data_IF_652086327694
#
_entry.id   IF_652086327694
#
_cell.length_a   1.000
_cell.length_b   1.000
_cell.length_c   1.000
_cell.angle_alpha   90.00
_cell.angle_beta   90.00
_cell.angle_gamma   90.00
#
_symmetry.space_group_name_H-M   'P 1'
#
loop_
_entity.id
_entity.type
_entity.pdbx_description
1 polymer ?
#
# COMPACT_ATOMS: atom_id res chain seq x y z
N UNK A 1 -18.96 -27.27 -6.37
CA UNK A 1 -18.53 -26.97 -7.59
C UNK A 1 -18.42 -25.37 -7.29
N UNK A 2 -17.10 -25.57 -7.23
CA UNK A 2 -16.40 -24.06 -7.27
C UNK A 2 -16.79 -23.29 -8.26
N UNK A 3 -17.32 -21.84 -8.52
CA UNK A 3 -17.75 -21.20 -9.52
C UNK A 3 -16.02 -20.09 -10.07
N UNK A 4 -15.51 -20.03 -10.41
CA UNK A 4 -14.89 -19.59 -11.48
C UNK A 4 -14.99 -18.23 -11.43
N UNK A 5 -14.22 -17.69 -10.65
CA UNK A 5 -14.87 -16.00 -11.12
C UNK A 5 -13.99 -15.82 -12.37
N UNK A 6 -14.54 -15.05 -13.45
CA UNK A 6 -13.91 -14.62 -14.19
C UNK A 6 -13.06 -13.37 -14.04
N UNK A 7 -12.15 -13.71 -14.36
CA UNK A 7 -11.12 -11.93 -13.99
C UNK A 7 -11.34 -11.61 -14.81
N UNK A 8 -12.07 -9.77 -14.53
CA UNK A 8 -12.65 -9.55 -15.32
C UNK A 8 -11.60 -8.37 -15.65
N UNK A 9 -11.08 -8.20 -16.59
CA UNK A 9 -9.53 -7.52 -17.03
C UNK A 9 -9.95 -6.31 -17.51
N UNK A 10 -10.30 -5.52 -16.56
CA UNK A 10 -10.83 -3.47 -17.20
C UNK A 10 -9.77 -3.17 -17.93
N UNK A 11 -9.35 -2.94 -19.87
CA UNK A 11 -8.62 -2.51 -20.45
C UNK A 11 -8.69 -1.18 -20.30
N UNK A 12 -7.60 -0.36 -20.06
CA UNK A 12 -8.38 0.95 -20.49
C UNK A 12 -7.51 1.60 -21.96
N UNK A 13 -7.79 3.02 -22.17
CA UNK A 13 -7.98 3.26 -23.43
C UNK A 13 -6.16 3.33 -23.83
N UNK A 14 -5.16 3.41 -23.11
CA UNK A 14 -3.73 3.53 -23.49
C UNK A 14 -2.96 2.09 -23.65
N UNK A 15 -3.47 0.89 -23.65
CA UNK A 15 -2.95 -0.12 -23.97
C UNK A 15 -2.61 -0.79 -22.79
N UNK A 16 -2.93 -0.71 -21.40
CA UNK A 16 -2.70 -1.22 -20.09
C UNK A 16 -4.23 -1.59 -19.45
N UNK A 17 -4.13 -2.43 -18.80
CA UNK A 17 -5.21 -3.99 -18.52
C UNK A 17 -4.91 -3.59 -16.51
N UNK A 18 -6.26 -3.29 -15.95
CA UNK A 18 -6.39 -3.34 -14.39
C UNK A 18 -6.65 -5.10 -13.99
N UNK A 19 -6.03 -5.68 -13.12
CA UNK A 19 -6.01 -6.46 -12.46
C UNK A 19 -5.47 -6.95 -11.49
N UNK A 20 -6.54 -8.10 -10.45
CA UNK A 20 -6.13 -8.56 -9.02
C UNK A 20 -4.69 -8.73 -9.26
N UNK A 21 -3.59 -8.60 -7.97
CA UNK A 21 -2.68 -9.02 -7.91
C UNK A 21 -2.63 -10.75 -8.12
N UNK A 22 -1.61 -10.97 -8.04
CA UNK A 22 -1.16 -12.43 -8.47
C UNK A 22 -0.07 -12.75 -7.09
N UNK A 23 -0.11 -13.74 -5.97
CA UNK A 23 1.33 -14.38 -5.09
C UNK A 23 2.93 -13.90 -6.04
N UNK A 24 2.47 -14.36 -6.98
CA UNK A 24 3.92 -14.03 -8.41
C UNK A 24 4.34 -12.69 -8.47
N UNK A 25 3.44 -12.08 -8.43
CA UNK A 25 4.24 -10.34 -8.28
C UNK A 25 4.56 -9.78 -7.03
N UNK A 26 4.73 -10.63 -5.81
CA UNK A 26 4.98 -9.73 -5.10
C UNK A 26 6.48 -9.50 -4.70
N UNK A 27 7.19 -9.67 -5.28
CA UNK A 27 9.18 -9.36 -5.96
C UNK A 27 8.90 -8.25 -6.11
N UNK A 28 7.75 -8.28 -7.22
CA UNK A 28 8.05 -7.05 -7.87
C UNK A 28 7.28 -6.24 -7.61
N UNK A 29 6.58 -6.18 -7.02
CA UNK A 29 6.23 -4.62 -6.44
C UNK A 29 6.60 -4.30 -4.94
N UNK A 30 7.25 -5.60 -4.41
CA UNK A 30 8.31 -5.17 -3.38
C UNK A 30 9.33 -4.21 -3.99
N UNK A 31 9.70 -4.40 -5.14
CA UNK A 31 10.91 -3.56 -6.11
C UNK A 31 10.68 -2.38 -6.52
N UNK A 32 9.57 -2.49 -7.28
CA UNK A 32 8.24 -1.45 -7.57
C UNK A 32 8.48 -0.06 -6.97
N UNK A 33 7.58 -0.56 -5.07
CA UNK A 33 8.01 0.17 -4.24
C UNK A 33 9.04 0.72 -3.77
N UNK A 34 10.14 0.34 -4.03
CA UNK A 34 11.33 0.92 -3.51
C UNK A 34 12.10 1.81 -4.60
N UNK A 35 11.76 1.27 -5.89
CA UNK A 35 11.70 2.70 -7.10
C UNK A 35 11.05 3.74 -7.44
N UNK A 36 9.93 3.74 -6.51
CA UNK A 36 8.95 4.70 -6.35
C UNK A 36 8.96 5.99 -5.38
N UNK A 37 9.09 5.35 -3.82
CA UNK A 37 9.44 5.82 -2.78
C UNK A 37 10.81 5.65 -2.46
N UNK A 38 11.53 6.75 -2.47
CA UNK A 38 13.26 6.45 -1.83
C UNK A 38 13.35 6.80 -0.08
N UNK A 39 11.97 6.61 0.44
CA UNK A 39 11.87 6.55 1.76
C UNK A 39 10.98 5.33 2.35
N UNK A 40 10.88 4.92 3.69
CA UNK A 40 9.29 4.36 4.20
C UNK A 40 9.98 3.67 4.79
N UNK A 41 9.08 2.92 6.20
CA UNK A 41 9.49 1.89 6.90
C UNK A 41 9.60 0.58 6.54
N UNK A 42 9.09 0.08 5.35
CA UNK A 42 8.91 -0.93 4.73
C UNK A 42 10.29 -1.03 4.04
N UNK A 43 10.72 0.27 3.54
CA UNK A 43 11.72 -0.32 2.74
C UNK A 43 12.98 -0.49 3.58
N UNK A 44 13.31 0.08 4.82
CA UNK A 44 13.99 -0.07 5.89
C UNK A 44 14.35 -1.41 6.49
N UNK A 45 13.07 -2.17 6.37
CA UNK A 45 13.08 -3.44 6.57
C UNK A 45 13.25 -4.43 5.64
N UNK A 46 14.21 -3.64 4.28
CA UNK A 46 14.65 -4.39 3.43
C UNK A 46 13.33 -5.62 2.85
N UNK A 47 14.18 -5.51 1.59
CA UNK A 47 13.39 -6.42 -0.04
C UNK A 47 13.02 -7.89 0.87
N UNK A 48 13.39 -8.79 1.28
CA UNK A 48 12.04 -9.86 1.96
C UNK A 48 11.26 -9.96 2.94
N UNK A 49 11.27 -8.72 3.55
CA UNK A 49 10.43 -8.31 4.48
C UNK A 49 9.08 -7.62 3.84
N UNK A 50 9.72 -6.40 2.68
CA UNK A 50 8.70 -5.81 1.81
C UNK A 50 7.83 -6.85 1.21
N UNK A 51 8.56 -8.07 0.38
CA UNK A 51 8.34 -8.86 -0.37
C UNK A 51 6.98 -9.82 0.74
N UNK A 52 7.75 -10.19 1.69
CA UNK A 52 6.37 -11.09 2.92
C UNK A 52 5.48 -10.27 2.95
N UNK A 53 5.47 -9.13 3.71
CA UNK A 53 4.47 -7.91 2.96
C UNK A 53 3.25 -8.01 2.13
N UNK A 54 3.69 -7.79 0.83
CA UNK A 54 2.77 -8.11 -0.46
C UNK A 54 2.36 -8.99 -0.31
N UNK A 55 2.96 -10.40 -0.33
CA UNK A 55 2.29 -11.37 -0.13
C UNK A 55 0.80 -11.52 0.57
N UNK A 56 1.43 -10.87 1.88
CA UNK A 56 0.28 -10.60 2.64
C UNK A 56 -1.03 -9.65 2.20
N UNK A 57 -0.30 -8.76 1.70
CA UNK A 57 -1.10 -7.84 1.06
C UNK A 57 -2.08 -8.46 -0.37
N UNK A 58 -1.41 -9.27 -0.83
CA UNK A 58 -2.26 -10.27 -2.07
C UNK A 58 -3.30 -11.17 -1.50
N UNK A 59 -2.72 -11.85 -0.44
CA UNK A 59 -3.61 -13.09 -0.01
C UNK A 59 -4.76 -12.78 1.16
N UNK A 60 -4.48 -11.72 2.33
CA UNK A 60 -5.18 -11.54 3.00
C UNK A 60 -6.84 -11.11 2.95
N UNK A 61 -7.79 -11.64 3.48
CA UNK A 61 -9.23 -11.29 2.97
C UNK A 61 -10.01 -9.73 3.05
N UNK A 62 -8.61 -9.50 4.21
CA UNK A 62 -9.05 -8.08 4.38
C UNK A 62 -8.28 -6.86 3.69
N UNK A 63 -7.58 -7.44 2.51
CA UNK A 63 -7.35 -6.47 1.27
C UNK A 63 -7.16 -6.35 0.10
N UNK A 64 -7.29 -5.36 -0.60
CA UNK A 64 -7.57 -5.61 -2.06
C UNK A 64 -6.11 -5.17 -2.62
N UNK A 65 -5.40 -5.96 -3.47
CA UNK A 65 -4.62 -5.60 -4.28
C UNK A 65 -4.62 -5.18 -5.67
N UNK A 66 -4.43 -4.14 -7.09
CA UNK A 66 -4.64 -4.10 -8.34
C UNK A 66 -3.08 -3.39 -8.62
N UNK A 67 -3.09 -4.55 -9.79
CA UNK A 67 -1.82 -3.98 -10.69
C UNK A 67 -2.07 -3.65 -12.24
N UNK A 68 -1.86 -2.94 -12.32
CA UNK A 68 -1.87 -2.10 -14.07
C UNK A 68 -0.47 -2.93 -14.38
N UNK A 69 -1.12 -3.62 -15.57
CA UNK A 69 0.17 -4.24 -16.12
C UNK A 69 -0.13 -4.22 -17.85
N UNK A 70 0.90 -4.33 -18.83
CA UNK A 70 1.11 -4.18 -20.40
C UNK A 70 2.03 -5.23 -20.79
N UNK A 71 2.13 -6.14 -21.36
CA UNK A 71 2.59 -7.08 -21.99
C UNK A 71 3.53 -7.82 -20.96
N UNK A 72 2.64 -8.29 -19.62
CA UNK A 72 3.52 -8.66 -18.73
C UNK A 72 4.39 -7.84 -17.94
N UNK A 73 4.50 -6.75 -18.34
CA UNK A 73 4.91 -5.81 -17.39
C UNK A 73 4.04 -5.22 -16.80
N UNK A 74 4.49 -5.39 -14.99
CA UNK A 74 4.09 -4.08 -14.15
C UNK A 74 4.05 -2.78 -14.29
N UNK A 75 2.71 -2.04 -14.33
CA UNK A 75 3.71 -0.69 -14.64
C UNK A 75 3.30 0.20 -13.34
N UNK A 76 2.36 -0.13 -12.43
CA UNK A 76 2.00 0.49 -10.91
C UNK A 76 1.11 -0.66 -10.52
N UNK A 77 0.82 -0.11 -8.75
CA UNK A 77 -0.03 -1.00 -8.50
C UNK A 77 -0.89 -0.45 -7.23
N UNK A 78 -1.57 -0.91 -6.62
CA UNK A 78 -2.30 -0.04 -5.28
C UNK A 78 -2.47 -1.05 -4.34
N UNK A 79 -2.48 -1.30 -2.89
CA UNK A 79 -2.98 -2.10 -1.94
C UNK A 79 -3.62 -1.62 -0.94
N UNK A 80 -4.60 -2.20 -0.59
CA UNK A 80 -5.48 -0.85 0.37
C UNK A 80 -5.97 -2.13 1.39
N UNK A 81 -6.03 -2.18 2.71
CA UNK A 81 -6.83 -2.77 3.83
C UNK A 81 -8.23 -2.31 4.16
N UNK A 82 -9.08 -2.94 3.71
CA UNK A 82 -10.46 -3.03 4.52
C UNK A 82 -10.86 -2.80 5.71
N UNK A 83 -10.12 -3.20 6.58
CA UNK A 83 -9.72 -2.62 8.33
C UNK A 83 -8.46 -3.08 8.54
N UNK A 84 -7.44 -2.19 8.49
CA UNK A 84 -6.24 -2.07 9.03
C UNK A 84 -5.99 -2.98 10.23
N UNK A 85 -7.00 -2.86 11.35
CA UNK A 85 -6.33 -3.45 12.67
C UNK A 85 -6.54 -4.92 12.45
N UNK A 86 -7.91 -5.58 11.44
CA UNK A 86 -7.60 -6.86 11.11
C UNK A 86 -6.85 -7.07 9.77
N UNK A 87 -5.86 -6.33 9.25
CA UNK A 87 -5.62 -7.09 8.75
C UNK A 87 -4.12 -6.86 9.08
N UNK A 88 -3.65 -6.09 9.64
CA UNK A 88 -2.51 -6.12 10.61
C UNK A 88 -2.30 -7.88 11.99
N UNK A 89 -3.33 -7.78 12.44
CA UNK A 89 -3.48 -9.03 13.31
C UNK A 89 -3.43 -10.08 12.69
N UNK A 90 -4.25 -10.74 11.35
CA UNK A 90 -3.85 -11.53 10.05
C UNK A 90 -2.42 -11.55 10.05
N UNK A 91 -1.44 -10.53 9.75
CA UNK A 91 -0.20 -10.58 9.42
C UNK A 91 0.27 -11.11 10.72
N UNK A 92 0.56 -10.74 11.68
CA UNK A 92 1.44 -11.13 12.86
C UNK A 92 0.90 -12.65 13.19
N UNK A 93 -0.55 -13.19 13.32
CA UNK A 93 -0.70 -14.34 13.28
C UNK A 93 -0.43 -15.18 12.51
N UNK A 94 -0.15 -15.06 10.91
CA UNK A 94 -0.10 -15.84 10.04
C UNK A 94 1.35 -15.74 9.39
N UNK A 95 1.94 -14.52 9.95
CA UNK A 95 3.71 -14.21 9.01
C UNK A 95 4.21 -14.15 10.48
N UNK A 96 4.16 -13.97 11.69
CA UNK A 96 4.95 -13.10 12.36
C UNK A 96 6.11 -13.72 12.63
N UNK A 97 5.96 -15.01 12.64
CA UNK A 97 7.51 -16.14 13.03
C UNK A 97 8.27 -16.02 11.31
N UNK A 98 7.78 -15.79 10.37
CA UNK A 98 8.18 -15.59 9.23
C UNK A 98 9.27 -13.85 9.31
N UNK A 99 8.48 -13.17 9.53
CA UNK A 99 9.20 -12.24 9.71
C UNK A 99 9.97 -11.76 10.58
N UNK A 100 9.51 -12.56 12.13
CA UNK A 100 10.87 -12.05 12.94
C UNK A 100 11.97 -12.82 12.10
N UNK A 101 12.19 -14.53 11.90
CA UNK A 101 12.77 -14.60 10.84
C UNK A 101 13.94 -13.76 9.60
N UNK A 102 13.17 -13.82 9.21
CA UNK A 102 13.57 -12.31 8.11
C UNK A 102 14.42 -11.12 8.76
N UNK A 103 13.79 -10.13 9.87
CA UNK A 103 14.42 -9.58 10.98
C UNK A 103 15.20 -9.56 12.07
N UNK A 104 15.55 -10.46 12.42
CA UNK A 104 16.41 -11.18 13.56
C UNK A 104 17.96 -10.67 12.93
N UNK A 105 18.44 -10.57 11.52
CA UNK A 105 19.88 -10.35 11.77
C UNK A 105 19.99 -8.78 11.39
N UNK A 106 18.78 -8.38 11.09
CA UNK A 106 19.17 -6.88 11.43
C UNK A 106 18.78 -6.49 13.17
N UNK A 107 18.38 -6.86 13.17
CA UNK A 107 17.87 -7.01 14.77
C UNK A 107 19.24 -6.91 15.52
N UNK A 108 19.92 -8.03 15.39
CA UNK A 108 21.07 -8.13 16.27
C UNK A 108 22.30 -7.22 15.49
N UNK A 109 21.82 -6.16 14.65
CA UNK A 109 23.05 -5.28 14.11
C UNK A 109 22.71 -3.91 14.98
N UNK A 110 23.50 -3.54 15.76
CA UNK A 110 23.36 -2.26 16.64
C UNK A 110 22.42 -0.93 15.58
N UNK A 111 23.15 -1.46 14.55
CA UNK A 111 22.54 0.24 14.03
C UNK A 111 21.33 0.50 13.46
N UNK A 112 20.98 -0.80 13.05
CA UNK A 112 19.15 -1.02 13.22
C UNK A 112 18.13 -1.23 14.01
N UNK A 113 18.59 -1.95 15.25
CA UNK A 113 17.85 -1.81 16.21
C UNK A 113 16.67 -0.93 16.40
N UNK A 114 17.38 0.13 17.03
CA UNK A 114 16.21 1.03 17.55
C UNK A 114 15.07 1.40 16.45
N UNK A 115 15.79 1.37 15.26
CA UNK A 115 15.26 1.93 13.73
C UNK A 115 14.05 0.44 14.19
N UNK A 116 14.16 -0.72 13.80
CA UNK A 116 13.24 -1.58 13.66
C UNK A 116 12.40 -1.85 14.86
N UNK A 117 12.58 -1.53 15.62
CA UNK A 117 11.81 -1.92 16.81
C UNK A 117 10.87 -0.57 17.02
N UNK A 118 11.51 0.55 16.70
CA UNK A 118 10.46 1.87 16.44
C UNK A 118 9.55 1.51 15.62
N UNK A 119 10.03 0.88 14.50
CA UNK A 119 9.04 0.86 12.83
C UNK A 119 8.10 -0.31 13.36
N UNK A 120 8.06 -1.36 14.35
CA UNK A 120 7.48 -2.14 15.03
C UNK A 120 6.29 -1.98 15.89
N UNK A 121 6.38 -1.47 16.48
CA UNK A 121 6.12 -1.03 17.85
C UNK A 121 5.23 0.49 17.74
N UNK A 122 5.40 1.76 17.02
CA UNK A 122 4.87 2.37 16.44
C UNK A 122 3.51 2.10 15.91
N UNK A 123 2.63 1.76 16.51
CA UNK A 123 1.08 1.97 16.05
C UNK A 123 0.18 3.12 16.55
N UNK A 124 0.65 4.64 15.18
CA UNK A 124 0.04 5.46 16.00
C UNK A 124 -1.37 4.99 16.38
N UNK A 125 -2.24 5.79 17.25
CA UNK A 125 -3.65 5.88 17.75
C UNK A 125 -4.21 6.38 16.89
N UNK A 126 -5.35 5.34 15.84
CA UNK A 126 -5.89 6.12 15.23
C UNK A 126 -7.02 7.17 15.43
N UNK A 127 -7.57 8.39 15.84
CA UNK A 127 -8.37 9.42 16.25
C UNK A 127 -9.26 8.57 15.99
N UNK A 128 -10.84 8.15 17.02
CA UNK A 128 -12.13 7.10 16.86
C UNK A 128 -12.66 7.51 15.31
N UNK A 129 -12.47 8.32 14.87
CA UNK A 129 -13.48 8.98 13.74
C UNK A 129 -12.43 8.59 12.12
N UNK A 130 -11.35 8.10 12.56
CA UNK A 130 -11.02 7.76 11.26
C UNK A 130 -10.96 6.39 10.40
N UNK A 131 -11.38 6.41 9.12
CA UNK A 131 -11.97 5.39 8.53
C UNK A 131 -11.11 4.11 8.94
N UNK A 132 -11.79 3.23 8.92
CA UNK A 132 -10.64 1.72 9.42
C UNK A 132 -10.22 1.32 7.67
N UNK A 133 -10.94 1.85 6.83
CA UNK A 133 -10.19 1.26 5.33
C UNK A 133 -8.95 2.18 5.64
N UNK A 134 -7.81 1.90 4.53
CA UNK A 134 -6.33 2.30 4.63
C UNK A 134 -5.43 1.99 3.14
N UNK A 135 -5.69 2.84 2.34
CA UNK A 135 -4.16 2.84 1.33
C UNK A 135 -2.95 2.53 1.94
N UNK A 136 -2.41 1.21 1.85
CA UNK A 136 -1.27 0.59 2.78
C UNK A 136 -0.54 1.14 1.61
N UNK A 137 -0.27 0.98 0.40
CA UNK A 137 0.65 1.13 -0.33
C UNK A 137 0.33 1.50 -2.07
N UNK A 138 0.39 2.67 -2.28
CA UNK A 138 0.61 2.80 -4.05
C UNK A 138 1.70 3.47 -4.18
N UNK A 139 2.05 2.92 -5.42
CA UNK A 139 3.42 3.00 -6.65
C UNK A 139 3.19 2.71 -7.88
N UNK A 140 3.88 3.99 -9.08
CA UNK A 140 3.68 3.81 -10.22
C UNK A 140 5.65 3.91 -10.92
N UNK A 141 5.63 3.47 -11.79
CA UNK A 141 6.78 3.36 -12.25
C UNK A 141 7.35 4.64 -12.52
N UNK A 142 8.76 5.29 -12.36
CA UNK A 142 8.57 6.65 -12.76
C UNK A 142 8.36 7.22 -14.16
N UNK A 143 8.72 6.13 -14.95
CA UNK A 143 8.65 6.56 -16.50
C UNK A 143 7.17 6.70 -16.62
N UNK A 144 5.91 6.10 -16.04
CA UNK A 144 4.60 6.24 -16.43
C UNK A 144 4.02 6.78 -15.60
N UNK A 145 4.89 8.17 -15.06
CA UNK A 145 4.38 9.42 -14.21
C UNK A 145 3.23 9.90 -14.96
N UNK A 146 2.13 10.30 -15.04
CA UNK A 146 1.53 11.56 -15.89
C UNK A 146 0.71 10.63 -17.11
N UNK A 147 0.67 9.31 -17.05
CA UNK A 147 0.46 8.59 -18.12
C UNK A 147 -1.33 8.02 -17.54
N UNK A 148 -1.89 8.77 -16.85
CA UNK A 148 -3.19 8.18 -16.78
C UNK A 148 -3.20 6.76 -15.50
N UNK A 149 -1.99 5.42 -15.66
CA UNK A 149 -1.93 4.70 -15.13
C UNK A 149 -1.99 4.52 -13.36
N UNK A 150 -1.77 5.76 -12.72
CA UNK A 150 -2.20 5.90 -11.02
C UNK A 150 -3.74 6.41 -10.65
N UNK A 151 -4.10 7.32 -11.97
CA UNK A 151 -5.69 7.12 -11.95
C UNK A 151 -6.33 6.16 -12.15
N UNK A 152 -6.15 5.35 -13.37
CA UNK A 152 -6.73 3.81 -13.41
C UNK A 152 -6.65 2.61 -12.56
N UNK A 153 -5.60 2.83 -11.92
CA UNK A 153 -5.07 1.88 -10.36
C UNK A 153 -6.67 2.16 -9.10
N UNK A 154 -6.20 3.58 -9.22
CA UNK A 154 -7.24 4.15 -8.10
C UNK A 154 -8.74 3.87 -7.84
N UNK A 155 -9.06 4.18 -9.43
CA UNK A 155 -10.57 3.71 -9.88
C UNK A 155 -11.00 2.56 -9.37
N UNK A 156 -10.14 1.97 -10.03
CA UNK A 156 -10.11 0.22 -9.57
C UNK A 156 -10.34 -0.38 -8.35
N UNK A 157 -9.17 0.35 -7.58
CA UNK A 157 -9.27 -0.41 -6.01
C UNK A 157 -10.27 0.84 -5.43
N UNK A 158 -11.08 1.59 -6.03
CA UNK A 158 -11.62 2.39 -5.10
C UNK A 158 -12.90 2.03 -5.51
N UNK A 159 -13.45 1.27 -6.92
CA UNK A 159 -14.47 0.67 -6.95
C UNK A 159 -14.70 -0.30 -6.10
N UNK A 160 -13.90 -1.14 -5.97
CA UNK A 160 -13.59 -2.33 -5.12
C UNK A 160 -14.32 -2.10 -3.92
N UNK A 161 -13.36 -1.26 -3.53
CA UNK A 161 -13.78 -0.91 -1.46
C UNK A 161 -14.88 -0.40 -1.36
N UNK A 162 -15.79 0.03 -2.88
CA UNK A 162 -16.62 0.52 -2.24
C UNK A 162 -17.99 -1.01 -2.58
N UNK A 163 -17.37 -2.17 -3.32
CA UNK A 163 -18.27 -3.10 -3.53
C UNK A 163 -18.40 -4.11 -2.32
N UNK A 164 -16.56 -3.62 -1.28
CA UNK A 164 -16.88 -4.24 -0.54
C UNK A 164 -17.74 -3.73 0.90
N UNK A 165 -18.02 -2.55 1.00
CA UNK A 165 -19.28 -1.96 1.56
C UNK A 165 -18.12 -0.55 2.62
N UNK A 166 -17.22 0.11 1.88
CA UNK A 166 -16.21 1.09 2.41
C UNK A 166 -16.77 2.47 1.74
N UNK A 167 -16.86 3.04 2.91
CA UNK A 167 -17.48 4.17 2.52
C UNK A 167 -16.29 5.68 2.43
N UNK A 168 -15.37 5.77 3.30
CA UNK A 168 -14.39 6.18 3.28
C UNK A 168 -12.98 5.94 3.25
N UNK A 169 -11.71 6.18 2.70
CA UNK A 169 -10.59 5.52 2.73
C UNK A 169 -9.77 6.54 3.51
N UNK A 170 -8.17 5.80 3.86
CA UNK A 170 -7.52 7.16 4.36
C UNK A 170 -6.30 7.14 4.08
N UNK A 171 -5.36 7.62 3.58
CA UNK A 171 -3.91 7.31 3.14
C UNK A 171 -3.06 8.21 4.32
N UNK A 172 -2.11 7.81 4.39
CA UNK A 172 -1.19 8.24 5.46
C UNK A 172 0.60 8.13 5.43
N UNK A 173 0.75 8.37 4.45
CA UNK A 173 2.05 8.17 4.52
C UNK A 173 2.93 8.99 3.29
N UNK A 174 2.01 10.59 3.19
CA UNK A 174 2.90 11.13 1.81
C UNK A 174 4.39 12.20 3.20
N UNK A 175 5.31 11.95 2.81
CA UNK A 175 5.78 13.64 3.25
C UNK A 175 5.61 14.71 3.20
N UNK A 176 5.23 15.71 4.10
CA UNK A 176 4.56 16.59 3.76
C UNK A 176 5.48 17.69 3.31
N UNK A 177 6.51 17.65 2.27
CA UNK A 177 7.34 18.31 1.62
C UNK A 177 6.85 17.90 0.38
N UNK A 178 6.63 16.53 0.09
CA UNK A 178 6.29 15.86 -1.25
C UNK A 178 5.24 16.66 -2.06
N UNK A 179 5.26 17.62 -2.80
CA UNK A 179 4.22 18.51 -3.19
C UNK A 179 3.75 17.69 -4.31
N UNK A 180 3.98 17.00 -5.42
CA UNK A 180 3.75 15.98 -6.33
C UNK A 180 2.79 15.10 -5.93
N UNK A 181 3.42 14.25 -4.74
CA UNK A 181 2.37 13.45 -4.12
C UNK A 181 1.10 13.92 -3.69
N UNK A 182 1.29 14.65 -2.74
CA UNK A 182 0.44 16.00 -2.19
C UNK A 182 -0.76 16.20 -3.44
N UNK A 183 -0.22 16.46 -4.42
CA UNK A 183 -1.15 17.33 -5.68
C UNK A 183 -1.64 16.55 -5.73
N UNK A 184 -1.59 14.90 -6.34
CA UNK A 184 -1.83 14.32 -6.70
C UNK A 184 -2.86 13.08 -6.01
N UNK A 185 -2.61 13.01 -5.06
CA UNK A 185 -4.06 12.58 -3.84
C UNK A 185 -5.22 13.89 -3.93
N UNK A 186 -4.57 15.06 -4.14
CA UNK A 186 -5.71 16.17 -3.99
C UNK A 186 -6.41 15.93 -5.08
N UNK A 187 -5.71 15.81 -6.15
CA UNK A 187 -6.44 15.30 -8.02
C UNK A 187 -7.72 14.27 -7.80
N UNK A 188 -6.95 13.15 -6.81
CA UNK A 188 -7.83 11.90 -6.77
C UNK A 188 -9.03 12.07 -6.15
N UNK A 189 -9.51 13.20 -4.93
CA UNK A 189 -10.38 13.50 -4.36
C UNK A 189 -10.14 13.62 -2.97
N UNK A 190 -8.90 13.26 -2.00
CA UNK A 190 -8.57 13.35 -0.90
C UNK A 190 -8.09 14.51 -0.63
N UNK A 191 -8.67 14.42 0.81
CA UNK A 191 -8.66 15.81 1.64
C UNK A 191 -7.78 15.50 2.71
N UNK A 192 -6.71 16.57 2.98
CA UNK A 192 -5.85 16.89 4.11
C UNK A 192 -6.57 16.72 5.08
N UNK A 193 -6.82 15.73 6.51
CA UNK A 193 -7.38 16.47 7.69
C UNK A 193 -6.13 16.27 8.61
N UNK A 194 -5.08 16.00 8.77
CA UNK A 194 -4.10 16.36 9.60
C UNK A 194 -2.82 16.04 8.95
N UNK A 195 -1.67 17.03 9.54
CA UNK A 195 -0.14 16.56 9.59
C UNK A 195 0.09 16.14 10.60
N UNK A 196 0.54 14.88 10.86
CA UNK A 196 1.27 14.24 12.15
C UNK A 196 2.87 14.18 11.82
N UNK A 197 3.38 13.86 13.46
CA UNK A 197 5.01 13.57 13.04
C UNK A 197 5.18 12.36 12.95
N UNK A 198 6.07 11.86 12.50
CA UNK A 198 6.49 10.74 12.07
C UNK A 198 7.82 10.22 12.26
N UNK A 199 8.78 10.97 12.24
CA UNK A 199 9.91 10.66 12.90
C UNK A 199 10.72 11.61 13.39
N UNK A 200 12.18 12.00 14.10
CA UNK A 200 12.69 12.88 14.80
C UNK A 200 12.65 14.46 14.30
N UNK A 201 12.30 14.74 12.97
CA UNK A 201 12.34 15.56 11.61
C UNK A 201 11.50 15.37 10.94
N UNK A 202 10.61 14.71 10.17
CA UNK A 202 9.72 14.41 9.82
C UNK A 202 8.25 14.40 9.88
N UNK A 203 7.68 14.87 8.91
CA UNK A 203 6.35 14.74 9.16
C UNK A 203 5.20 14.26 8.16
N UNK A 204 4.45 13.70 8.11
CA UNK A 204 3.52 12.47 7.27
C UNK A 204 2.19 13.53 7.30
N UNK A 205 1.29 13.84 6.32
CA UNK A 205 0.19 14.30 5.62
C UNK A 205 -0.92 13.01 5.79
N UNK A 206 -1.92 12.83 6.37
CA UNK A 206 -3.02 12.01 6.12
C UNK A 206 -4.17 12.57 5.86
N UNK A 207 -4.35 11.78 4.70
CA UNK A 207 -5.69 12.39 4.05
C UNK A 207 -6.79 11.25 4.47
N UNK A 208 -8.02 11.89 3.59
CA UNK A 208 -9.42 11.18 4.10
C UNK A 208 -9.83 10.89 2.15
N UNK A 209 -10.52 10.06 1.82
CA UNK A 209 -11.24 10.08 0.65
C UNK A 209 -12.45 9.75 0.90
N UNK A 210 -13.60 10.28 0.59
CA UNK A 210 -14.85 9.56 0.55
C UNK A 210 -15.44 9.07 -0.60
N UNK A 211 -15.97 7.52 -0.44
CA UNK A 211 -16.15 6.80 -1.73
C UNK A 211 -17.39 6.83 -1.72
N UNK A 212 -18.44 7.85 -2.64
CA UNK A 212 -19.94 8.24 -3.29
C UNK A 212 -20.28 7.27 -4.60
#
# INVERSE_FOLDING_TARGET
>A
MFLSKTEEKQTAPDGFSIRPARLSDAPELARLMAEAISWGRLIELGHDFTTLMHRHMIASRHSICRVAERDGEILGYAAGATDTSKFYREFLWRRGAVAAIILAPKIFRARHRQTIIRSLTYFPEAPPDDPLAEMLSFAVRPQMKRSGVGKAIFAAISAEFKSRGVSAIKFGTTEATNEAANAFYCRLGFELVRTSPFYENSQVNVYVCHLD
#
